data_IF_494874443650
#
_entry.id   IF_494874443650
#
_cell.length_a   1.000
_cell.length_b   1.000
_cell.length_c   1.000
_cell.angle_alpha   90.00
_cell.angle_beta   90.00
_cell.angle_gamma   90.00
#
_symmetry.space_group_name_H-M   'P 1'
#
loop_
_entity.id
_entity.type
_entity.pdbx_description
1 polymer ?
#
# COMPACT_ATOMS: atom_id res chain seq x y z
N UNK A 1 36.47 -35.59 31.01
CA UNK A 1 36.43 -34.43 30.94
C UNK A 1 36.40 -33.86 32.28
N UNK A 2 36.94 -32.61 32.74
CA UNK A 2 36.59 -31.94 33.84
C UNK A 2 35.48 -31.11 33.72
N UNK A 3 34.55 -30.95 34.80
CA UNK A 3 33.37 -30.26 35.00
C UNK A 3 33.58 -28.91 34.58
N UNK A 4 34.41 -28.50 35.12
CA UNK A 4 34.78 -26.77 34.68
C UNK A 4 35.05 -26.45 33.39
N UNK A 5 35.34 -27.80 32.23
CA UNK A 5 35.65 -27.76 31.13
C UNK A 5 34.53 -27.08 30.38
N UNK A 6 33.51 -28.00 30.84
CA UNK A 6 32.02 -28.50 30.55
C UNK A 6 31.04 -27.24 30.78
N UNK A 7 31.34 -26.54 31.89
CA UNK A 7 30.91 -24.75 31.93
C UNK A 7 31.31 -24.34 31.50
N UNK A 8 32.18 -23.91 31.36
CA UNK A 8 33.08 -22.94 30.35
C UNK A 8 32.00 -23.09 28.90
N UNK A 9 32.06 -24.18 28.16
CA UNK A 9 31.70 -24.53 27.03
C UNK A 9 29.92 -24.19 26.89
N UNK A 10 29.83 -24.49 27.79
CA UNK A 10 28.31 -24.08 28.11
C UNK A 10 27.85 -22.56 28.09
N UNK A 11 28.57 -21.67 28.98
CA UNK A 11 28.58 -20.77 29.23
C UNK A 11 28.57 -19.89 27.55
N UNK A 12 29.98 -20.09 27.23
CA UNK A 12 30.17 -19.69 25.74
C UNK A 12 28.89 -19.95 24.44
N UNK A 13 28.37 -21.16 25.10
CA UNK A 13 27.10 -21.54 24.09
C UNK A 13 25.94 -20.98 24.36
N UNK A 14 25.62 -20.52 25.65
CA UNK A 14 24.25 -19.70 26.23
C UNK A 14 24.75 -18.31 26.11
N UNK A 15 26.16 -17.31 25.72
CA UNK A 15 26.13 -16.14 25.43
C UNK A 15 26.35 -16.32 23.67
N UNK A 16 26.30 -17.05 22.51
CA UNK A 16 26.34 -17.31 21.71
C UNK A 16 24.33 -17.52 21.50
N UNK A 17 23.56 -18.18 22.21
CA UNK A 17 22.10 -18.36 21.93
C UNK A 17 21.98 -16.91 22.72
N UNK A 18 22.39 -15.96 23.18
CA UNK A 18 21.98 -14.98 24.26
C UNK A 18 21.89 -13.95 23.12
N UNK A 19 23.20 -13.86 22.35
CA UNK A 19 23.31 -12.48 20.70
C UNK A 19 22.37 -13.56 19.87
N UNK A 20 22.27 -14.47 19.57
CA UNK A 20 21.38 -14.48 18.08
C UNK A 20 19.84 -14.36 18.54
N UNK A 21 19.32 -14.27 20.17
CA UNK A 21 18.11 -14.05 19.95
C UNK A 21 17.86 -12.14 19.73
N UNK A 22 18.92 -12.13 20.55
CA UNK A 22 19.20 -10.44 20.74
C UNK A 22 18.69 -9.87 18.95
N UNK A 23 19.70 -10.32 18.40
CA UNK A 23 19.73 -10.22 17.10
C UNK A 23 18.68 -10.59 16.07
N UNK A 24 17.76 -11.15 16.29
CA UNK A 24 16.72 -11.86 15.94
C UNK A 24 15.42 -10.65 16.65
N UNK A 25 15.63 -10.68 17.48
CA UNK A 25 14.45 -9.91 18.54
C UNK A 25 14.68 -8.28 17.64
N UNK A 26 15.72 -7.25 17.07
CA UNK A 26 15.96 -6.51 16.54
C UNK A 26 16.12 -6.81 15.19
N UNK A 27 15.51 -7.72 14.66
CA UNK A 27 14.78 -8.23 12.94
C UNK A 27 13.40 -7.58 13.30
N UNK A 28 12.96 -8.31 14.02
CA UNK A 28 11.80 -8.48 14.58
C UNK A 28 11.13 -7.59 14.79
N UNK A 29 11.89 -6.66 14.90
CA UNK A 29 11.33 -5.14 15.50
C UNK A 29 11.21 -4.05 13.91
N UNK A 30 12.59 -4.28 13.72
CA UNK A 30 12.55 -4.19 12.20
C UNK A 30 11.18 -4.24 10.99
N UNK A 31 10.87 -5.19 11.13
CA UNK A 31 10.25 -6.01 10.66
C UNK A 31 8.77 -5.86 10.34
N UNK A 32 8.27 -5.40 11.88
CA UNK A 32 7.17 -4.77 12.31
C UNK A 32 7.14 -3.36 11.59
N UNK A 33 8.49 -2.39 12.19
CA UNK A 33 8.36 -1.03 11.96
C UNK A 33 7.67 -0.73 10.00
N UNK A 34 8.52 -2.18 9.19
CA UNK A 34 8.52 -2.27 7.69
C UNK A 34 6.76 -2.09 7.29
N UNK A 35 6.51 -3.29 8.01
CA UNK A 35 4.84 -3.46 8.03
C UNK A 35 4.00 -2.60 8.32
N UNK A 36 3.91 -2.00 9.36
CA UNK A 36 3.36 -1.09 9.85
C UNK A 36 3.64 0.22 8.83
N UNK A 37 4.29 0.58 8.88
CA UNK A 37 4.28 1.47 7.78
C UNK A 37 3.87 1.06 6.23
N UNK A 38 3.82 0.21 5.64
CA UNK A 38 2.96 -0.38 4.24
C UNK A 38 1.93 -0.42 4.74
N UNK A 39 1.30 -0.96 5.71
CA UNK A 39 0.13 -0.88 6.18
C UNK A 39 -0.53 0.42 6.17
N UNK A 40 0.00 1.41 6.59
CA UNK A 40 -0.73 2.69 6.48
C UNK A 40 -0.14 3.76 5.61
N UNK A 41 0.51 2.94 4.29
CA UNK A 41 0.56 3.44 3.06
C UNK A 41 -0.29 3.02 2.40
N UNK A 42 -0.65 1.73 2.74
CA UNK A 42 -1.97 1.18 1.71
C UNK A 42 -3.18 1.61 1.88
N UNK A 43 -3.44 2.02 3.36
CA UNK A 43 -4.72 2.83 4.37
C UNK A 43 -4.94 4.00 3.69
N UNK A 44 -3.70 4.74 3.36
CA UNK A 44 -3.82 5.92 2.71
C UNK A 44 -4.09 5.91 1.10
N UNK A 45 -3.64 4.95 0.45
CA UNK A 45 -3.70 4.83 -1.00
C UNK A 45 -5.13 4.36 -0.76
N UNK A 46 -5.78 3.29 -0.36
CA UNK A 46 -6.93 2.96 -0.22
C UNK A 46 -8.08 4.28 -0.21
N UNK A 47 -8.00 4.92 1.01
CA UNK A 47 -8.51 6.46 1.01
C UNK A 47 -8.46 7.38 0.39
N UNK A 48 -6.86 7.73 -0.87
CA UNK A 48 -6.74 8.46 -1.96
C UNK A 48 -7.90 7.81 -2.75
N UNK A 49 -8.21 6.01 -3.32
CA UNK A 49 -8.28 5.84 -4.52
C UNK A 49 -10.54 5.57 -4.06
N UNK A 50 -10.74 5.69 -3.04
CA UNK A 50 -11.99 5.72 -2.94
C UNK A 50 -12.77 7.48 -3.12
N UNK A 51 -11.70 8.01 -2.52
CA UNK A 51 -11.62 9.56 -2.70
C UNK A 51 -12.13 10.19 -3.95
N UNK A 52 -11.34 9.33 -5.25
CA UNK A 52 -10.94 9.89 -6.60
C UNK A 52 -12.66 8.43 -6.95
N UNK A 53 -12.73 8.09 -6.88
CA UNK A 53 -13.68 7.03 -7.68
C UNK A 53 -15.15 7.75 -7.30
N UNK A 54 -15.17 8.31 -5.88
CA UNK A 54 -16.07 9.18 -5.35
C UNK A 54 -16.42 10.28 -6.16
N UNK A 55 -15.53 10.96 -6.63
CA UNK A 55 -15.48 12.07 -7.52
C UNK A 55 -16.09 11.88 -8.46
N UNK A 56 -15.24 10.89 -9.14
CA UNK A 56 -15.92 10.48 -10.72
C UNK A 56 -17.27 10.26 -10.77
N UNK A 57 -17.69 9.38 -9.45
CA UNK A 57 -18.95 8.98 -9.37
C UNK A 57 -20.21 9.98 -9.37
N UNK A 58 -19.75 11.08 -8.22
CA UNK A 58 -20.56 12.39 -8.42
C UNK A 58 -20.29 13.43 -9.51
N UNK A 59 -19.17 13.22 -10.44
CA UNK A 59 -18.88 14.06 -11.69
C UNK A 59 -19.86 13.61 -13.00
N UNK A 60 -19.90 12.13 -13.01
CA UNK A 60 -20.53 11.56 -13.99
C UNK A 60 -21.00 10.24 -14.01
N UNK A 61 -21.88 9.30 -12.70
CA UNK A 61 -22.32 8.62 -12.39
C UNK A 61 -23.56 8.84 -12.86
N UNK A 62 -24.59 7.96 -12.49
CA UNK A 62 -26.54 8.27 -12.68
C UNK A 62 -26.78 8.39 -11.29
N UNK A 63 -27.35 9.59 -10.77
CA UNK A 63 -28.54 9.82 -9.89
C UNK A 63 -29.32 8.90 -9.49
N UNK A 64 -29.40 8.08 -8.55
CA UNK A 64 -30.25 6.46 -8.05
C UNK A 64 -31.15 7.19 -7.07
N UNK A 65 -32.40 7.36 -7.32
CA UNK A 65 -33.93 7.77 -7.04
C UNK A 65 -34.35 6.10 -6.85
N UNK A 66 -34.69 5.90 -5.43
CA UNK A 66 -36.05 5.15 -4.62
C UNK A 66 -36.89 5.51 -4.39
N UNK A 67 -38.18 5.09 -4.06
CA UNK A 67 -39.35 5.75 -3.36
C UNK A 67 -39.19 7.65 -2.93
N UNK A 68 -38.53 8.32 -3.98
CA UNK A 68 -38.57 9.30 -4.32
C UNK A 68 -37.23 10.12 -3.65
N UNK A 69 -36.07 9.06 -2.41
CA UNK A 69 -35.02 9.58 -2.30
C UNK A 69 -33.83 9.20 -2.88
N UNK A 70 -32.53 10.24 -3.17
CA UNK A 70 -31.67 10.27 -3.72
C UNK A 70 -31.07 9.23 -2.96
N UNK A 71 -30.88 8.05 -3.23
CA UNK A 71 -30.21 6.71 -2.79
C UNK A 71 -28.62 7.28 -2.77
N UNK A 72 -28.22 7.71 -4.19
CA UNK A 72 -26.57 8.34 -4.20
C UNK A 72 -26.56 8.32 -5.75
N UNK A 73 -25.23 7.96 -5.87
CA UNK A 73 -24.83 7.85 -7.52
C UNK A 73 -24.02 6.46 -7.85
N UNK A 74 -25.05 6.36 -8.62
CA UNK A 74 -24.71 4.94 -9.99
C UNK A 74 -23.30 5.14 -10.80
N UNK A 75 -21.68 4.88 -10.56
CA UNK A 75 -20.55 4.96 -12.02
C UNK A 75 -21.14 3.54 -12.60
N UNK A 76 -21.11 3.14 -13.68
CA UNK A 76 -20.89 1.19 -14.48
C UNK A 76 -19.45 1.68 -15.03
N UNK A 77 -18.49 1.15 -14.71
CA UNK A 77 -16.86 1.11 -15.24
C UNK A 77 -17.31 -0.24 -15.79
N UNK A 78 -16.49 -0.18 -17.12
CA UNK A 78 -15.99 -1.11 -18.27
C UNK A 78 -15.20 -2.29 -17.32
N UNK A 79 -15.23 -3.02 -17.09
CA UNK A 79 -14.42 -4.46 -16.59
C UNK A 79 -13.09 -4.14 -17.55
N UNK A 80 -11.90 -4.16 -16.68
CA UNK A 80 -10.78 -3.65 -17.42
C UNK A 80 -9.48 -4.80 -16.42
N UNK A 81 -8.61 -5.08 -17.38
CA UNK A 81 -7.38 -6.13 -16.19
C UNK A 81 -5.96 -4.93 -16.06
N UNK A 82 -6.04 -4.73 -14.45
CA UNK A 82 -4.81 -3.95 -14.08
C UNK A 82 -3.65 -3.90 -14.57
N UNK A 83 -3.37 -4.83 -14.74
CA UNK A 83 -1.99 -5.34 -15.48
C UNK A 83 -2.06 -5.03 -16.74
N UNK A 84 -2.88 -4.94 -17.69
CA UNK A 84 -3.11 -4.67 -18.93
C UNK A 84 -2.70 -3.04 -18.78
N UNK A 85 -3.47 -2.34 -18.36
CA UNK A 85 -3.76 -0.94 -17.90
C UNK A 85 -2.53 -0.14 -17.82
N UNK A 86 -2.03 -1.17 -16.60
CA UNK A 86 -0.45 -0.63 -16.40
C UNK A 86 0.38 -0.86 -16.92
N UNK A 87 0.68 -1.76 -17.76
CA UNK A 87 1.10 -1.72 -18.88
C UNK A 87 1.15 -0.96 -20.01
N UNK A 88 0.07 -0.45 -20.48
CA UNK A 88 -0.35 0.32 -21.69
C UNK A 88 -0.53 1.41 -21.36
N UNK A 89 -0.65 2.20 -20.17
CA UNK A 89 -0.58 3.46 -19.70
C UNK A 89 0.22 4.10 -18.76
N UNK A 90 0.81 5.13 -19.15
CA UNK A 90 1.21 6.08 -17.55
C UNK A 90 0.39 7.34 -17.31
N UNK A 91 0.15 7.26 -16.12
CA UNK A 91 -0.64 8.31 -15.35
C UNK A 91 0.50 9.26 -14.77
N UNK A 92 0.07 10.66 -15.05
CA UNK A 92 0.80 11.72 -14.91
C UNK A 92 -0.39 12.35 -14.22
N UNK A 93 0.10 13.01 -12.81
CA UNK A 93 -0.83 13.92 -11.60
C UNK A 93 -0.46 14.58 -11.17
N UNK A 94 -0.72 15.95 -11.23
CA UNK A 94 0.11 17.41 -10.80
C UNK A 94 -1.04 18.05 -10.01
N UNK A 95 -0.43 18.80 -8.86
CA UNK A 95 -2.10 19.76 -8.15
C UNK A 95 -1.71 21.10 -9.21
N UNK A 96 -3.03 21.33 -9.55
CA UNK A 96 -3.23 23.19 -9.70
C UNK A 96 -2.56 23.57 -8.92
N UNK A 97 -2.07 25.19 -9.04
CA UNK A 97 -1.44 25.57 -8.13
C UNK A 97 -2.50 26.66 -7.82
N UNK A 98 -3.36 27.14 -8.80
CA UNK A 98 -4.64 28.44 -8.52
C UNK A 98 -5.70 27.72 -7.80
N UNK A 99 -6.24 26.16 -8.48
CA UNK A 99 -7.59 26.45 -7.98
C UNK A 99 -7.67 24.81 -7.19
N UNK A 100 -6.10 24.23 -6.74
CA UNK A 100 -5.96 23.53 -5.57
C UNK A 100 -6.51 22.03 -6.60
N UNK A 101 -6.83 21.50 -7.23
CA UNK A 101 -7.47 20.52 -8.02
C UNK A 101 -6.57 19.74 -8.76
N UNK A 102 -6.73 18.56 -8.67
CA UNK A 102 -5.90 17.78 -9.71
C UNK A 102 -5.87 17.60 -10.56
N UNK A 103 -5.05 17.48 -11.42
CA UNK A 103 -5.17 17.26 -12.86
C UNK A 103 -4.44 15.99 -12.79
N UNK A 104 -5.26 14.99 -13.50
CA UNK A 104 -4.38 13.34 -13.96
C UNK A 104 -4.69 13.38 -15.04
N UNK A 105 -3.77 13.20 -16.23
CA UNK A 105 -3.58 12.81 -17.39
C UNK A 105 -2.90 11.51 -17.06
N UNK A 106 -3.59 10.74 -18.63
CA UNK A 106 -3.45 9.35 -18.67
C UNK A 106 -2.57 9.53 -20.49
N UNK A 107 -1.45 8.61 -20.80
CA UNK A 107 -0.90 8.61 -21.92
C UNK A 107 -0.58 7.19 -22.30
N UNK A 108 -0.62 6.97 -23.79
CA UNK A 108 -0.28 5.57 -23.48
C UNK A 108 1.21 5.50 -23.23
N UNK A 109 1.93 4.16 -22.72
CA UNK A 109 3.31 3.76 -22.77
C UNK A 109 3.79 3.74 -24.11
N UNK A 110 4.61 4.43 -24.78
CA UNK A 110 5.19 4.06 -26.16
C UNK A 110 6.59 2.82 -25.60
N UNK A 111 6.19 1.84 -26.50
CA UNK A 111 6.47 0.40 -26.63
C UNK A 111 8.01 0.95 -26.86
N UNK A 112 9.08 1.00 -25.33
CA UNK A 112 10.02 0.73 -25.66
C UNK A 112 10.70 -0.88 -26.51
N UNK A 113 10.34 -1.08 -27.60
CA UNK A 113 11.63 -2.10 -28.74
C UNK A 113 12.61 -1.88 -27.99
#
# INVERSE_FOLDING_TARGET
MRNIDKIKSLEKELGRYRKAVADRDKLLRKQREELERAHDGALQLQAATDALISSIALAHGEEIIEDGERLGWRLTVQKFDVEEVRKGYEVHARRDEKTGDYIVGVVPRENQE
#
